data_IF_118638434007
#
_entry.id   IF_118638434007
#
_cell.length_a   1.000
_cell.length_b   1.000
_cell.length_c   1.000
_cell.angle_alpha   90.00
_cell.angle_beta   90.00
_cell.angle_gamma   90.00
#
_symmetry.space_group_name_H-M   'P 1'
#
loop_
_entity.id
_entity.type
_entity.pdbx_description
1 polymer ?
#
# COMPACT_ATOMS: atom_id res chain seq x y z
N UNK A 1 -15.28 8.71 -5.48
CA UNK A 1 -15.91 10.24 -5.66
C UNK A 1 -16.95 10.35 -4.00
N UNK A 2 -17.91 9.61 -4.08
CA UNK A 2 -18.93 9.74 -3.31
C UNK A 2 -18.57 9.31 -1.23
N UNK A 3 -17.27 9.05 -1.29
CA UNK A 3 -17.10 9.19 0.23
C UNK A 3 -16.34 9.50 0.93
N UNK A 4 -16.90 10.63 1.76
CA UNK A 4 -16.26 12.17 2.67
C UNK A 4 -15.52 10.98 3.91
N UNK A 5 -14.23 10.35 3.63
CA UNK A 5 -13.60 9.87 4.46
C UNK A 5 -12.61 10.82 5.28
N UNK A 6 -12.75 10.72 7.02
CA UNK A 6 -12.17 11.44 7.38
C UNK A 6 -10.66 10.55 7.81
N UNK A 7 -9.45 11.49 7.30
CA UNK A 7 -8.05 11.05 7.31
C UNK A 7 -7.64 11.61 8.44
N UNK A 8 -7.67 11.10 9.72
CA UNK A 8 -6.72 11.19 10.57
C UNK A 8 -5.14 11.85 10.37
N UNK A 9 -4.89 13.11 10.66
CA UNK A 9 -3.36 13.68 10.12
C UNK A 9 -2.09 13.08 11.13
N UNK A 10 -2.39 12.49 11.94
CA UNK A 10 -1.60 11.20 12.46
C UNK A 10 -1.14 10.13 11.95
N UNK A 11 -1.99 9.51 10.93
CA UNK A 11 -2.02 8.83 9.68
C UNK A 11 -1.23 9.05 8.45
N UNK A 12 -1.78 10.23 8.35
CA UNK A 12 -1.09 10.87 7.23
C UNK A 12 0.60 11.33 7.14
N UNK A 13 0.80 11.86 8.45
CA UNK A 13 2.56 12.07 8.86
C UNK A 13 2.91 10.64 8.77
N UNK A 14 2.51 9.33 9.50
CA UNK A 14 2.96 8.45 9.52
C UNK A 14 3.02 8.05 8.28
N UNK A 15 2.18 7.79 7.04
CA UNK A 15 2.64 7.48 5.69
C UNK A 15 3.62 8.60 5.42
N UNK A 16 3.44 9.60 5.08
CA UNK A 16 4.52 10.31 4.62
C UNK A 16 6.30 9.72 4.92
N UNK A 17 6.08 9.61 6.50
CA UNK A 17 7.12 9.08 7.26
C UNK A 17 7.63 7.79 6.40
N UNK A 18 6.72 6.71 6.29
CA UNK A 18 7.76 5.51 5.43
C UNK A 18 7.32 5.63 4.00
N UNK A 19 6.97 6.89 3.11
CA UNK A 19 7.08 7.07 1.96
C UNK A 19 8.52 7.51 1.65
N UNK A 20 9.12 8.58 2.64
CA UNK A 20 10.62 9.13 2.30
C UNK A 20 11.14 8.46 2.99
N UNK A 21 11.09 7.36 3.92
CA UNK A 21 12.25 5.81 4.45
C UNK A 21 12.28 5.06 3.04
N UNK A 22 11.05 4.95 2.12
CA UNK A 22 11.30 4.38 1.24
C UNK A 22 12.05 5.07 -0.08
N UNK A 23 11.56 6.13 -0.20
CA UNK A 23 12.61 6.81 -1.00
C UNK A 23 14.04 6.99 -0.38
N UNK A 24 14.17 7.06 0.77
CA UNK A 24 15.77 6.78 1.14
C UNK A 24 16.76 5.67 0.76
N UNK A 25 15.90 4.33 0.90
CA UNK A 25 16.21 3.47 0.34
C UNK A 25 16.41 2.72 -1.33
N UNK A 26 15.30 3.76 -1.64
CA UNK A 26 15.74 3.44 -3.61
C UNK A 26 17.03 4.54 -3.34
N UNK A 27 17.29 5.63 -3.47
CA UNK A 27 18.39 6.33 -3.67
C UNK A 27 19.31 5.59 -2.94
N UNK A 28 19.44 4.75 -2.01
CA UNK A 28 20.89 4.24 -1.43
C UNK A 28 21.18 2.74 -2.76
N UNK A 29 19.82 2.35 -3.03
CA UNK A 29 20.55 1.10 -4.12
C UNK A 29 21.03 1.91 -5.44
N UNK A 30 21.01 3.15 -5.39
CA UNK A 30 21.61 3.48 -7.00
C UNK A 30 22.91 4.66 -6.44
N UNK A 31 23.48 4.35 -5.25
CA UNK A 31 24.37 5.15 -4.49
C UNK A 31 24.29 6.65 -4.63
N UNK A 32 22.97 7.36 -4.65
CA UNK A 32 22.57 7.91 -3.64
C UNK A 32 22.40 8.40 -2.05
N UNK A 33 22.54 9.57 -1.67
CA UNK A 33 22.08 10.21 -0.21
C UNK A 33 20.91 10.69 -0.43
N UNK A 34 19.66 10.86 0.39
CA UNK A 34 18.99 12.00 0.47
C UNK A 34 19.49 12.94 0.45
N UNK A 35 20.53 13.68 1.22
CA UNK A 35 21.16 15.35 1.55
C UNK A 35 21.61 15.17 -0.32
N UNK A 36 22.47 14.03 -0.85
CA UNK A 36 22.95 14.41 -1.88
C UNK A 36 21.42 14.70 -3.38
N UNK A 37 20.98 14.23 -2.95
CA UNK A 37 19.12 14.33 -3.78
C UNK A 37 18.87 15.34 -3.63
N UNK A 38 18.65 15.66 -2.05
CA UNK A 38 18.19 17.28 -1.48
C UNK A 38 18.86 18.56 -2.44
N UNK A 39 20.44 18.04 -2.31
CA UNK A 39 21.04 19.28 -3.08
C UNK A 39 21.14 19.66 -4.54
N UNK A 40 20.92 18.58 -5.34
CA UNK A 40 20.48 17.92 -6.63
C UNK A 40 19.24 19.05 -7.43
N UNK A 41 18.25 18.71 -6.32
CA UNK A 41 16.71 19.23 -6.31
C UNK A 41 16.34 20.35 -6.18
N UNK A 42 17.15 20.68 -4.82
CA UNK A 42 16.80 22.02 -4.07
C UNK A 42 15.73 22.04 -3.80
N UNK A 43 15.01 21.09 -3.01
CA UNK A 43 13.89 20.79 -2.49
C UNK A 43 14.34 20.06 -1.04
N UNK A 44 14.03 20.83 0.06
CA UNK A 44 14.26 20.77 1.28
C UNK A 44 13.45 19.77 2.19
N UNK A 45 13.91 19.14 3.16
CA UNK A 45 12.68 17.99 4.01
C UNK A 45 11.09 18.58 3.62
N UNK A 46 11.33 19.77 4.14
CA UNK A 46 9.42 20.36 4.33
C UNK A 46 8.63 19.67 3.25
N UNK A 47 9.78 20.69 2.22
CA UNK A 47 9.27 20.52 0.70
C UNK A 47 8.72 18.83 0.14
N UNK A 48 9.98 18.19 0.37
CA UNK A 48 9.64 16.91 0.24
C UNK A 48 8.06 16.19 0.92
N UNK A 49 8.16 16.65 2.22
CA UNK A 49 7.28 16.29 2.58
C UNK A 49 5.22 16.89 2.36
N UNK A 50 5.47 17.87 2.00
CA UNK A 50 4.31 18.58 1.70
C UNK A 50 4.51 18.13 0.38
N UNK A 51 5.17 17.75 -0.90
CA UNK A 51 5.17 17.32 -2.08
C UNK A 51 4.17 15.57 -2.11
N UNK A 52 5.04 14.65 -0.98
CA UNK A 52 4.41 13.59 -0.55
C UNK A 52 2.80 13.41 0.32
N UNK A 53 2.38 14.61 0.99
CA UNK A 53 0.98 14.66 1.70
C UNK A 53 0.12 14.31 1.14
N UNK A 54 -0.48 14.73 -0.48
CA UNK A 54 -1.66 14.80 -0.90
C UNK A 54 -1.93 13.36 -1.08
N UNK A 55 -0.53 12.52 -1.57
CA UNK A 55 -0.40 11.19 -2.09
C UNK A 55 -0.13 10.08 -0.69
N UNK A 56 -0.08 10.34 0.38
CA UNK A 56 0.19 9.99 1.60
C UNK A 56 -1.55 9.98 2.10
N UNK A 57 -2.13 11.21 1.76
CA UNK A 57 -3.88 11.03 2.19
C UNK A 57 -4.35 9.98 1.06
N UNK A 58 -4.35 10.21 0.30
CA UNK A 58 -4.98 8.80 -0.80
C UNK A 58 -4.87 7.56 -0.28
N UNK A 59 -3.40 6.95 0.14
CA UNK A 59 -3.08 5.96 0.42
C UNK A 59 -3.51 6.05 1.91
N UNK A 60 -3.54 6.65 2.65
CA UNK A 60 -4.49 6.13 3.99
C UNK A 60 -6.20 5.88 4.01
N UNK A 61 -6.45 7.04 2.66
CA UNK A 61 -8.14 6.98 2.72
C UNK A 61 -8.47 5.60 1.98
N UNK A 62 -7.54 5.37 1.10
CA UNK A 62 -7.99 3.89 0.65
C UNK A 62 -7.78 3.17 1.28
N UNK A 63 -7.05 2.72 2.48
CA UNK A 63 -6.32 1.85 3.39
C UNK A 63 -7.57 1.75 4.67
N UNK A 64 -8.28 3.11 4.67
CA UNK A 64 -9.13 3.29 5.88
C UNK A 64 -10.63 2.24 5.27
N UNK A 65 -10.64 3.17 3.89
CA UNK A 65 -11.88 2.03 2.91
C UNK A 65 -12.01 0.96 3.06
N UNK A 66 -10.61 0.24 2.48
CA UNK A 66 -10.56 -0.87 2.40
C UNK A 66 -11.29 -2.05 3.47
N UNK A 67 -10.36 -1.59 4.70
CA UNK A 67 -10.70 -2.07 6.27
C UNK A 67 -12.74 -1.48 6.70
N UNK A 68 -12.99 -0.88 6.25
CA UNK A 68 -14.55 -0.72 6.45
C UNK A 68 -14.73 -1.98 5.74
N UNK A 69 -14.74 -2.17 4.60
CA UNK A 69 -14.77 -3.11 3.59
C UNK A 69 -15.06 -4.40 4.29
N UNK A 70 -13.83 -4.58 4.35
CA UNK A 70 -13.47 -5.99 5.06
C UNK A 70 -14.41 -6.40 6.29
N UNK A 71 -14.78 -5.04 7.16
CA UNK A 71 -15.36 -5.40 8.23
C UNK A 71 -16.92 -5.32 7.88
N UNK A 72 -17.14 -4.93 7.09
CA UNK A 72 -18.72 -4.70 6.57
C UNK A 72 -19.19 -5.45 5.78
N UNK A 73 -18.36 -6.60 4.94
CA UNK A 73 -18.85 -7.81 4.41
C UNK A 73 -18.13 -9.25 5.10
N UNK A 74 -17.59 -8.94 6.26
CA UNK A 74 -16.53 -10.19 6.76
C UNK A 74 -15.68 -10.83 6.40
N UNK A 75 -15.68 -10.00 5.30
CA UNK A 75 -14.20 -11.19 4.71
C UNK A 75 -13.12 -11.84 5.26
N UNK A 76 -12.72 -12.86 5.55
CA UNK A 76 -11.73 -13.90 6.14
C UNK A 76 -10.89 -14.25 5.52
N UNK A 77 -9.90 -14.66 6.06
CA UNK A 77 -8.56 -15.32 5.19
C UNK A 77 -8.57 -16.53 5.93
N UNK A 78 -9.09 -17.86 5.12
CA UNK A 78 -8.92 -18.93 5.34
C UNK A 78 -7.27 -19.23 5.07
N UNK A 79 -7.11 -20.39 6.20
CA UNK A 79 -5.79 -20.91 6.41
C UNK A 79 -5.32 -21.59 4.75
N UNK A 80 -5.95 -21.99 3.81
CA UNK A 80 -5.70 -21.94 2.44
C UNK A 80 -5.64 -20.85 1.65
N UNK A 81 -6.19 -19.51 2.22
CA UNK A 81 -5.95 -17.98 1.26
C UNK A 81 -4.81 -17.71 1.74
N UNK A 82 -3.74 -17.98 2.89
CA UNK A 82 -2.94 -17.58 3.42
C UNK A 82 -1.87 -18.43 2.94
N UNK A 83 -2.20 -19.60 3.31
CA UNK A 83 -0.70 -20.88 2.34
C UNK A 83 -0.55 -20.15 1.20
N UNK A 84 -1.56 -20.04 0.19
CA UNK A 84 -1.58 -19.50 -1.24
C UNK A 84 -0.99 -18.22 -1.15
N UNK A 85 -0.72 -17.22 -0.69
CA UNK A 85 -0.28 -15.91 -0.65
C UNK A 85 1.13 -16.13 0.02
N UNK A 86 1.50 -17.23 0.54
CA UNK A 86 2.50 -17.49 1.02
C UNK A 86 3.53 -18.28 -0.16
N UNK A 87 3.16 -18.85 -0.21
CA UNK A 87 3.54 -19.63 -1.86
C UNK A 87 3.64 -18.84 -2.81
N UNK A 88 3.05 -17.39 -3.12
CA UNK A 88 3.08 -16.47 -4.10
C UNK A 88 4.30 -15.70 -3.57
N UNK A 89 5.03 -15.28 -2.14
CA UNK A 89 5.08 -14.66 -1.74
C UNK A 89 6.77 -15.16 -1.83
N UNK A 90 7.04 -16.45 -1.28
CA UNK A 90 8.35 -17.48 -1.81
C UNK A 90 8.84 -17.54 -2.64
N UNK A 91 7.61 -17.43 -3.69
CA UNK A 91 8.37 -17.62 -5.46
C UNK A 91 8.57 -16.25 -5.81
N UNK A 92 7.91 -15.45 -5.53
CA UNK A 92 8.32 -13.64 -6.02
C UNK A 92 9.74 -13.63 -5.65
N UNK A 93 10.45 -14.02 -4.14
CA UNK A 93 11.34 -13.66 -3.37
C UNK A 93 12.37 -14.73 -3.98
N UNK A 94 12.18 -16.06 -4.42
CA UNK A 94 13.01 -17.09 -4.39
C UNK A 94 13.45 -17.85 -3.74
N UNK A 95 11.99 -17.80 -2.54
CA UNK A 95 12.79 -18.63 -1.13
C UNK A 95 11.74 -20.04 -1.32
N UNK A 96 11.75 -20.92 -0.48
CA UNK A 96 10.83 -21.64 -0.28
C UNK A 96 9.77 -21.20 0.86
N UNK A 97 8.54 -21.78 1.14
CA UNK A 97 7.66 -21.46 1.88
C UNK A 97 8.08 -21.92 2.94
N UNK A 98 9.21 -23.17 3.29
CA UNK A 98 9.70 -23.33 4.67
C UNK A 98 10.52 -22.50 5.29
N UNK A 99 10.94 -21.54 3.90
CA UNK A 99 11.84 -20.76 4.79
C UNK A 99 11.10 -19.27 5.41
N UNK A 100 10.20 -18.78 4.37
CA UNK A 100 9.55 -18.28 5.02
C UNK A 100 8.92 -18.58 6.34
N UNK A 101 7.96 -19.47 6.45
CA UNK A 101 7.35 -19.83 8.17
C UNK A 101 8.34 -19.62 8.66
N UNK A 102 9.51 -20.33 8.64
CA UNK A 102 10.67 -19.91 9.73
C UNK A 102 11.01 -18.96 9.85
N UNK A 103 11.08 -17.14 8.99
CA UNK A 103 11.31 -16.14 9.04
C UNK A 103 10.11 -15.41 10.01
N UNK A 104 9.14 -15.62 9.25
CA UNK A 104 7.80 -15.11 10.30
C UNK A 104 7.44 -15.81 11.77
N UNK A 105 8.38 -17.32 11.90
CA UNK A 105 7.71 -17.74 12.93
C UNK A 105 5.94 -17.98 13.05
N UNK A 106 5.42 -17.95 13.74
CA UNK A 106 3.97 -18.04 14.10
C UNK A 106 3.24 -16.73 14.03
N UNK A 107 3.75 -15.47 13.33
CA UNK A 107 2.82 -14.41 13.00
C UNK A 107 2.69 -14.56 11.35
N UNK A 108 1.39 -14.94 11.41
CA UNK A 108 0.58 -15.16 10.34
C UNK A 108 -0.18 -14.16 9.63
N UNK A 109 -0.30 -12.59 10.60
CA UNK A 109 -1.20 -11.94 11.04
C UNK A 109 -1.15 -10.55 9.23
N UNK A 110 0.24 -10.65 9.16
CA UNK A 110 0.55 -9.91 8.17
C UNK A 110 -0.18 -10.79 6.69
N UNK A 111 0.16 -12.15 6.60
CA UNK A 111 -0.69 -12.58 5.15
C UNK A 111 -2.45 -12.76 5.28
N UNK A 112 -2.62 -12.44 6.61
CA UNK A 112 -3.84 -12.29 6.93
C UNK A 112 -4.56 -11.16 6.04
N UNK A 113 -4.15 -10.14 6.66
CA UNK A 113 -3.99 -8.63 6.14
C UNK A 113 -4.05 -8.69 4.55
N UNK A 114 -3.29 -9.10 4.30
CA UNK A 114 -3.09 -8.68 3.05
C UNK A 114 -3.97 -9.46 2.25
N UNK A 115 -3.97 -11.09 2.27
CA UNK A 115 -5.53 -11.86 1.95
C UNK A 115 -6.52 -10.93 2.00
N UNK A 116 -6.93 -10.34 3.18
CA UNK A 116 -8.22 -9.64 3.20
C UNK A 116 -8.45 -8.89 2.24
N UNK A 117 -7.77 -7.80 1.99
CA UNK A 117 -7.02 -6.75 1.48
C UNK A 117 -7.52 -7.12 -0.49
N UNK A 118 -6.50 -7.94 -0.72
CA UNK A 118 -7.01 -8.92 -2.06
C UNK A 118 -8.14 -8.98 -2.19
N UNK A 119 -8.79 -9.94 -1.02
CA UNK A 119 -10.36 -10.42 -1.56
C UNK A 119 -11.36 -9.04 -1.05
N UNK A 120 -11.10 -8.09 -0.50
CA UNK A 120 -11.51 -7.04 -0.85
C UNK A 120 -11.73 -6.03 -2.21
N UNK A 121 -10.56 -6.07 -2.85
CA UNK A 121 -10.18 -5.62 -4.16
C UNK A 121 -11.02 -6.34 -4.91
N UNK A 122 -10.86 -7.67 -5.00
CA UNK A 122 -11.41 -8.34 -5.84
C UNK A 122 -12.84 -8.02 -6.13
N UNK A 123 -13.92 -8.48 -5.08
CA UNK A 123 -15.12 -8.16 -4.44
C UNK A 123 -15.30 -7.02 -5.11
N UNK A 124 -14.98 -5.55 -4.90
CA UNK A 124 -14.73 -4.23 -5.38
C UNK A 124 -14.94 -4.26 -6.64
N UNK A 125 -14.01 -4.95 -7.41
CA UNK A 125 -14.20 -4.87 -9.10
C UNK A 125 -15.17 -5.51 -9.75
N UNK A 126 -15.48 -6.47 -9.42
CA UNK A 126 -16.55 -7.73 -9.42
C UNK A 126 -17.92 -7.00 -9.74
N UNK A 127 -18.09 -6.10 -8.33
CA UNK A 127 -19.44 -5.16 -8.07
C UNK A 127 -19.41 -4.09 -8.99
N UNK A 128 -17.93 -3.46 -9.27
CA UNK A 128 -17.89 -2.32 -10.07
C UNK A 128 -18.69 -2.51 -11.37
N UNK A 129 -19.56 -1.51 -11.65
CA UNK A 129 -19.89 -0.26 -12.97
C UNK A 129 -18.77 0.21 -13.69
N UNK A 130 -18.32 -0.48 -14.70
CA UNK A 130 -17.50 0.00 -15.75
C UNK A 130 -17.75 1.18 -16.44
N UNK A 131 -18.02 2.30 -16.58
CA UNK A 131 -18.86 3.30 -17.18
C UNK A 131 -17.20 4.02 -18.12
N UNK A 132 -17.54 3.76 -19.54
CA UNK A 132 -16.24 4.14 -20.34
C UNK A 132 -16.06 5.78 -20.12
N UNK A 133 -14.89 5.57 -20.12
CA UNK A 133 -14.48 7.47 -19.81
C UNK A 133 -14.96 8.25 -20.72
N UNK A 134 -15.23 9.02 -20.52
CA UNK A 134 -16.01 10.04 -21.77
C UNK A 134 -14.82 10.60 -22.41
N UNK A 135 -14.47 10.33 -24.05
CA UNK A 135 -13.14 11.01 -24.44
C UNK A 135 -13.17 12.38 -24.22
N UNK A 136 -12.16 13.35 -23.88
CA UNK A 136 -12.09 14.82 -23.68
C UNK A 136 -12.29 14.56 -25.65
N UNK A 137 -12.90 15.87 -25.89
CA UNK A 137 -13.05 15.76 -26.97
C UNK A 137 -11.95 17.43 -26.82
N UNK A 138 -10.52 17.17 -27.34
CA UNK A 138 -9.71 18.02 -27.39
C UNK A 138 -10.80 19.70 -28.52
N UNK A 139 -10.99 20.69 -27.89
CA UNK A 139 -10.87 21.78 -28.46
C UNK A 139 -9.77 22.61 -28.56
#
# INVERSE_FOLDING_TARGET
EANDIDVPDVMVESEIDTMIQGMKQQLAYQGLSLEQYQKFTGMDMAAMRDQARMDAEKRVASRILLKAVIRQENIEATEEDIDKEMADFAAQYGQSVEDVKKMIGNDLHYFEEDVKMKKAIDMMFEKANFVAAKAKEEE
#
